data_IF_983073329258
#
_entry.id   IF_983073329258
#
_cell.length_a   1.000
_cell.length_b   1.000
_cell.length_c   1.000
_cell.angle_alpha   90.00
_cell.angle_beta   90.00
_cell.angle_gamma   90.00
#
_symmetry.space_group_name_H-M   'P 1'
#
loop_
_entity.id
_entity.type
_entity.pdbx_description
1 polymer ?
#
# COMPACT_ATOMS: atom_id res chain seq x y z
N UNK A 1 -3.31 2.20 -4.50
CA UNK A 1 -2.00 1.82 -5.52
C UNK A 1 -1.67 0.54 -4.81
N UNK A 2 -1.36 -0.21 -5.90
CA UNK A 2 -0.34 -1.72 -5.44
C UNK A 2 1.01 -1.57 -6.64
N UNK A 3 1.76 -2.04 -5.81
CA UNK A 3 2.92 -2.55 -6.57
C UNK A 3 2.74 -3.18 -8.28
N UNK A 4 3.97 -3.79 -8.71
CA UNK A 4 4.15 -4.29 -9.87
C UNK A 4 4.13 -5.76 -9.95
N UNK A 5 4.06 -6.54 -8.45
CA UNK A 5 4.55 -7.88 -8.66
C UNK A 5 3.63 -8.50 -9.48
N UNK A 6 3.95 -9.95 -9.88
CA UNK A 6 3.14 -10.55 -10.35
C UNK A 6 1.91 -11.03 -10.47
N UNK A 7 1.04 -11.36 -9.34
CA UNK A 7 -0.19 -11.29 -9.05
C UNK A 7 -0.79 -10.57 -9.42
N UNK A 8 -0.44 -9.22 -8.88
CA UNK A 8 -1.32 -7.95 -9.31
C UNK A 8 -1.20 -7.36 -10.82
N UNK A 9 -0.06 -8.32 -11.71
CA UNK A 9 -0.23 -7.61 -12.57
C UNK A 9 -1.10 -9.04 -13.68
N UNK A 10 -1.50 -10.08 -13.53
CA UNK A 10 -1.83 -11.44 -14.15
C UNK A 10 -3.41 -10.68 -14.73
N UNK A 11 -3.69 -11.47 -15.82
CA UNK A 11 -4.40 -11.22 -16.69
C UNK A 11 -6.00 -10.97 -15.69
N UNK A 12 -6.53 -11.74 -15.01
CA UNK A 12 -7.53 -12.09 -14.47
C UNK A 12 -8.03 -10.88 -13.55
N UNK A 13 -6.82 -10.74 -12.89
CA UNK A 13 -6.62 -9.33 -11.30
C UNK A 13 -6.46 -8.09 -12.49
N UNK A 14 -5.90 -7.40 -14.01
CA UNK A 14 -6.27 -6.57 -14.57
C UNK A 14 -7.86 -6.13 -15.18
N UNK A 15 -8.62 -7.85 -15.37
CA UNK A 15 -9.93 -7.49 -15.52
C UNK A 15 -10.83 -7.38 -14.86
N UNK A 16 -10.68 -7.85 -13.83
CA UNK A 16 -11.42 -7.39 -12.49
C UNK A 16 -11.52 -5.84 -12.15
N UNK A 17 -10.07 -4.87 -12.01
CA UNK A 17 -9.81 -3.58 -11.50
C UNK A 17 -10.26 -2.97 -12.67
N UNK A 18 -9.98 -3.42 -14.22
CA UNK A 18 -10.63 -2.47 -14.83
C UNK A 18 -12.55 -2.00 -14.87
N UNK A 19 -12.69 -3.34 -14.31
CA UNK A 19 -14.44 -3.68 -14.48
C UNK A 19 -15.02 -2.83 -12.92
N UNK A 20 -14.13 -2.60 -12.33
CA UNK A 20 -14.29 -2.09 -11.07
C UNK A 20 -13.95 -0.75 -10.93
N UNK A 21 -12.87 -0.70 -11.89
CA UNK A 21 -12.33 1.00 -10.85
C UNK A 21 -12.41 2.08 -12.38
N UNK A 22 -12.54 1.13 -13.44
CA UNK A 22 -12.44 1.68 -14.75
C UNK A 22 -10.85 2.42 -15.16
N UNK A 23 -10.48 2.10 -16.93
CA UNK A 23 -9.37 2.09 -16.90
C UNK A 23 -8.12 2.99 -16.48
N UNK A 24 -8.50 4.20 -16.68
CA UNK A 24 -8.50 5.60 -16.70
C UNK A 24 -8.05 5.59 -15.02
N UNK A 25 -8.20 4.97 -13.59
CA UNK A 25 -8.04 5.02 -12.76
C UNK A 25 -6.82 3.79 -12.12
N UNK A 26 -6.43 2.97 -13.15
CA UNK A 26 -5.28 1.96 -13.15
C UNK A 26 -3.90 2.21 -13.65
N UNK A 27 -3.13 2.03 -12.94
CA UNK A 27 -1.57 1.93 -13.29
C UNK A 27 -1.08 0.85 -12.32
N UNK A 28 -0.69 0.22 -13.80
CA UNK A 28 -0.45 -1.06 -13.93
C UNK A 28 0.41 -2.02 -15.04
N UNK A 29 1.15 -2.84 -15.19
CA UNK A 29 2.06 -3.33 -16.58
C UNK A 29 0.49 -3.61 -17.79
N UNK A 30 0.90 -2.96 -18.74
CA UNK A 30 0.26 -3.11 -19.72
C UNK A 30 -1.05 -2.38 -19.69
N UNK A 31 -1.53 -1.73 -19.00
CA UNK A 31 -2.72 -0.81 -18.66
C UNK A 31 -2.11 0.28 -19.76
N UNK A 32 -3.28 1.64 -19.64
CA UNK A 32 -3.08 2.99 -20.23
C UNK A 32 -2.28 3.72 -19.46
N UNK A 33 -2.01 3.62 -17.95
CA UNK A 33 -1.45 4.22 -17.34
C UNK A 33 0.18 2.96 -16.76
N UNK A 34 0.90 2.70 -17.72
CA UNK A 34 2.05 2.06 -17.00
C UNK A 34 2.61 2.00 -15.80
N UNK A 35 3.17 1.17 -14.86
CA UNK A 35 4.25 1.04 -13.92
C UNK A 35 5.32 1.57 -14.43
N UNK A 36 6.40 2.60 -13.64
CA UNK A 36 7.49 2.74 -13.89
C UNK A 36 8.40 0.99 -13.32
N UNK A 37 9.70 0.89 -14.30
CA UNK A 37 10.37 -0.15 -13.62
C UNK A 37 11.25 0.44 -12.38
N UNK A 38 11.07 -0.87 -11.35
CA UNK A 38 11.69 -0.71 -9.79
C UNK A 38 10.85 0.83 -9.30
N UNK A 39 9.51 0.68 -9.45
CA UNK A 39 9.11 1.81 -8.12
C UNK A 39 8.23 1.20 -7.45
N UNK A 40 8.80 -0.36 -6.75
CA UNK A 40 8.21 -0.85 -5.62
C UNK A 40 8.25 -0.20 -4.45
N UNK A 41 9.09 1.07 -3.82
CA UNK A 41 8.93 1.64 -2.90
C UNK A 41 8.60 3.58 -3.44
N UNK A 42 7.34 3.27 -4.48
CA UNK A 42 6.48 4.76 -4.69
C UNK A 42 5.06 4.37 -3.87
N UNK A 43 5.10 3.02 -3.73
CA UNK A 43 3.71 3.01 -2.65
C UNK A 43 3.53 3.48 -0.86
N UNK A 44 2.55 4.96 -1.02
CA UNK A 44 2.41 5.00 0.68
C UNK A 44 2.96 3.83 1.70
N UNK A 45 2.27 2.37 1.70
CA UNK A 45 2.42 1.09 1.82
C UNK A 45 3.88 1.02 2.31
N UNK A 46 4.58 0.78 1.34
CA UNK A 46 6.00 0.61 1.27
C UNK A 46 7.37 1.59 2.07
N UNK A 47 7.28 2.51 1.77
CA UNK A 47 7.93 3.89 2.17
C UNK A 47 7.64 4.28 3.57
N UNK A 48 6.44 3.95 3.48
CA UNK A 48 5.40 5.01 4.83
C UNK A 48 5.22 3.87 6.07
N UNK A 49 4.18 3.15 5.45
CA UNK A 49 3.01 2.88 6.85
C UNK A 49 3.92 1.08 7.46
N UNK A 50 4.27 0.50 6.55
CA UNK A 50 5.14 -1.06 6.66
C UNK A 50 6.38 -0.76 7.70
N UNK A 51 7.18 0.46 7.49
CA UNK A 51 8.04 0.64 8.66
C UNK A 51 7.32 1.28 9.72
N UNK A 52 6.23 2.37 9.86
CA UNK A 52 5.96 2.89 10.85
C UNK A 52 5.31 2.31 11.84
N UNK A 53 4.34 0.64 11.19
CA UNK A 53 3.23 -0.01 11.99
C UNK A 53 3.85 -0.98 12.84
N UNK A 54 5.41 -1.06 11.79
CA UNK A 54 6.55 -2.46 12.35
C UNK A 54 7.28 -1.62 13.55
N UNK A 55 7.42 -0.37 13.49
CA UNK A 55 8.11 0.04 14.86
C UNK A 55 7.13 0.28 16.11
N UNK A 56 5.81 0.75 16.04
CA UNK A 56 4.66 0.64 16.66
C UNK A 56 4.29 -0.47 16.91
N UNK A 57 4.18 -1.11 16.36
CA UNK A 57 3.44 -2.83 16.86
C UNK A 57 4.65 -3.60 17.73
N UNK A 58 6.19 -3.40 17.76
CA UNK A 58 7.08 -4.37 17.93
C UNK A 58 7.24 -3.46 19.53
N UNK A 59 6.82 -2.46 19.44
CA UNK A 59 7.18 -1.72 20.84
C UNK A 59 6.22 -2.44 22.00
N UNK A 60 5.13 -2.70 21.75
CA UNK A 60 4.33 -3.90 22.77
C UNK A 60 4.77 -5.37 22.94
N UNK A 61 5.89 -5.43 22.49
CA UNK A 61 6.23 -7.08 22.50
C UNK A 61 5.17 -8.16 22.53
N UNK A 62 4.86 -8.33 21.09
CA UNK A 62 3.27 -9.00 21.03
C UNK A 62 4.24 -10.94 20.78
N UNK A 63 3.76 -11.61 21.76
CA UNK A 63 4.42 -12.95 21.99
C UNK A 63 3.64 -14.26 21.50
N UNK A 64 2.38 -13.71 21.23
CA UNK A 64 1.02 -14.45 20.35
C UNK A 64 0.64 -13.54 18.99
N UNK A 65 0.53 -14.38 18.08
CA UNK A 65 -0.51 -14.18 16.62
C UNK A 65 -1.82 -13.50 17.07
N UNK A 66 -2.67 -13.53 18.58
CA UNK A 66 -3.44 -13.26 19.03
C UNK A 66 -3.10 -11.37 19.18
N UNK A 67 -2.12 -11.39 20.06
CA UNK A 67 -1.84 -10.17 20.61
C UNK A 67 -0.85 -9.03 19.23
N UNK A 68 -0.27 -9.96 18.44
CA UNK A 68 0.33 -8.98 17.25
C UNK A 68 -1.11 -8.78 16.22
N UNK A 69 -1.73 -9.40 16.33
CA UNK A 69 -2.75 -8.72 15.02
C UNK A 69 -3.68 -7.64 15.94
N UNK A 70 -4.79 -7.55 17.38
CA UNK A 70 -4.83 -6.76 18.04
C UNK A 70 -3.56 -5.31 18.43
N UNK A 71 -2.72 -5.74 18.19
CA UNK A 71 -1.65 -4.59 17.77
C UNK A 71 -1.83 -3.89 16.66
N UNK A 72 -2.02 -4.79 15.76
CA UNK A 72 -1.76 -3.95 14.04
C UNK A 72 -2.94 -3.03 13.88
N UNK A 73 -4.15 -3.66 14.99
CA UNK A 73 -5.71 -3.27 14.84
C UNK A 73 -5.17 -1.72 15.55
N UNK A 74 -4.98 -1.97 16.18
CA UNK A 74 -4.62 -1.18 17.34
C UNK A 74 -4.17 0.41 16.74
N UNK A 75 -2.76 0.21 16.19
CA UNK A 75 -2.08 1.35 15.59
C UNK A 75 -2.10 1.37 14.68
N UNK A 76 -3.12 0.76 13.84
CA UNK A 76 -3.91 1.24 12.24
C UNK A 76 -4.79 2.42 12.72
N UNK A 77 -5.88 2.01 13.76
CA UNK A 77 -6.85 2.60 14.30
C UNK A 77 -6.60 4.10 15.06
N UNK A 78 -4.86 3.81 15.27
CA UNK A 78 -4.49 5.65 16.19
C UNK A 78 -3.80 6.59 14.82
N UNK A 79 -3.57 5.96 13.47
CA UNK A 79 -3.13 6.95 12.16
C UNK A 79 -4.16 7.95 12.08
N UNK A 80 -3.81 9.05 12.46
CA UNK A 80 -4.41 10.26 12.05
C UNK A 80 -4.69 11.03 10.65
N UNK A 81 -5.66 11.26 10.15
CA UNK A 81 -5.90 11.33 8.87
C UNK A 81 -5.03 12.34 8.15
N UNK A 82 -4.29 13.26 8.81
CA UNK A 82 -3.16 13.89 8.31
C UNK A 82 -2.09 13.59 7.93
N UNK A 83 -1.71 12.28 8.39
CA UNK A 83 -0.63 11.13 8.20
C UNK A 83 -0.72 10.86 6.69
N UNK A 84 -2.03 10.41 6.64
CA UNK A 84 -2.49 9.60 5.34
C UNK A 84 -2.19 10.49 4.66
N UNK A 85 -2.79 11.84 4.52
CA UNK A 85 -2.97 12.64 3.66
C UNK A 85 -1.31 13.31 3.20
N UNK A 86 -0.65 12.95 3.64
CA UNK A 86 1.04 13.42 4.18
C UNK A 86 1.93 12.34 3.37
N UNK A 87 0.91 11.28 3.32
CA UNK A 87 1.56 9.54 2.40
C UNK A 87 1.41 10.14 1.22
N UNK A 88 -0.42 10.17 1.23
CA UNK A 88 -0.44 10.45 -0.59
C UNK A 88 0.12 11.64 -0.76
N UNK A 89 0.00 12.73 -0.41
CA UNK A 89 1.09 13.70 -1.34
C UNK A 89 2.13 13.36 -1.56
N UNK A 90 2.96 12.58 -0.61
CA UNK A 90 4.56 12.95 -0.50
C UNK A 90 4.75 11.17 -1.76
N UNK A 91 3.63 11.03 -2.82
CA UNK A 91 4.00 10.14 -3.81
C UNK A 91 3.84 11.45 -4.93
N UNK A 92 3.76 12.18 -4.91
CA UNK A 92 3.66 13.18 -5.95
C UNK A 92 5.18 13.74 -5.95
N UNK A 93 5.79 13.64 -4.46
CA UNK A 93 6.81 14.25 -4.72
C UNK A 93 8.12 13.38 -4.55
N UNK A 94 7.69 12.19 -5.15
CA UNK A 94 8.52 10.87 -5.08
C UNK A 94 8.42 10.56 -6.52
N UNK A 95 7.53 10.91 -7.79
CA UNK A 95 7.99 10.79 -9.50
C UNK A 95 8.69 11.66 -9.50
#
# INVERSE_FOLDING_TARGET
MQDGAISHTANPVRAFLIQTFGEVRIVSRRCRYPWLPRSSDLTPADFWLWGYLKYRVYLSGPSSLLELKDAIRREVSSIHPDMLHSAVTGFVTRL
#
